data_IF_677290909477
#
_entry.id   IF_677290909477
#
_cell.length_a   1.000
_cell.length_b   1.000
_cell.length_c   1.000
_cell.angle_alpha   90.00
_cell.angle_beta   90.00
_cell.angle_gamma   90.00
#
_symmetry.space_group_name_H-M   'P 1'
#
loop_
_entity.id
_entity.type
_entity.pdbx_description
1 polymer ?
#
# COMPACT_ATOMS: atom_id res chain seq x y z
N UNK A 1 5.66 7.39 21.79
CA UNK A 1 5.25 7.41 20.63
C UNK A 1 5.52 7.33 20.03
N UNK A 2 5.37 7.48 19.71
CA UNK A 2 5.62 7.22 18.60
C UNK A 2 6.57 7.58 18.05
N UNK A 3 6.99 7.70 18.15
CA UNK A 3 7.74 8.38 17.96
C UNK A 3 8.88 7.32 17.02
N UNK A 4 8.90 6.47 17.44
CA UNK A 4 9.76 5.31 16.73
C UNK A 4 8.74 4.65 16.11
N UNK A 5 7.80 5.44 15.57
CA UNK A 5 6.94 4.94 14.04
C UNK A 5 7.76 5.80 13.31
N UNK A 6 8.33 6.83 13.52
CA UNK A 6 8.68 7.23 12.09
C UNK A 6 9.73 6.21 11.97
N UNK A 7 10.26 5.55 12.54
CA UNK A 7 11.97 4.76 12.26
C UNK A 7 11.32 3.63 11.24
N UNK A 8 9.87 2.84 11.86
CA UNK A 8 9.66 2.07 10.63
C UNK A 8 8.86 2.49 9.86
N UNK A 9 9.26 3.22 8.67
CA UNK A 9 8.41 3.58 7.72
C UNK A 9 7.33 2.85 7.21
N UNK A 10 6.17 2.48 7.08
CA UNK A 10 5.40 1.11 6.42
C UNK A 10 5.89 1.21 4.83
N UNK A 11 5.83 1.85 4.17
CA UNK A 11 6.65 1.94 2.64
C UNK A 11 7.70 2.77 2.59
N UNK A 12 9.41 2.15 2.74
CA UNK A 12 10.37 2.16 2.75
C UNK A 12 10.58 3.27 1.39
N UNK A 13 11.15 4.35 1.35
CA UNK A 13 11.58 5.11 0.27
C UNK A 13 12.28 4.12 -0.57
N UNK A 14 12.68 3.34 -0.53
CA UNK A 14 13.32 2.98 -1.62
C UNK A 14 11.95 2.49 -2.67
N UNK A 15 11.40 1.56 -1.94
CA UNK A 15 9.98 0.89 -2.49
C UNK A 15 9.40 2.11 -2.83
N UNK A 16 9.91 2.74 -2.62
CA UNK A 16 8.74 4.32 -3.13
C UNK A 16 8.93 4.70 -4.55
N UNK A 17 10.12 4.90 -4.63
CA UNK A 17 10.95 4.96 -5.59
C UNK A 17 11.31 4.54 -6.73
N UNK A 18 11.09 3.01 -6.68
CA UNK A 18 11.09 1.73 -7.49
C UNK A 18 9.55 1.50 -7.88
N UNK A 19 8.20 1.79 -7.11
CA UNK A 19 6.87 2.36 -8.08
C UNK A 19 6.81 3.24 -8.60
N UNK A 20 7.52 4.73 -8.57
CA UNK A 20 7.20 6.01 -9.04
C UNK A 20 8.04 6.41 -9.90
N UNK A 21 9.16 5.88 -10.08
CA UNK A 21 10.36 5.85 -10.91
C UNK A 21 10.90 7.35 -10.33
N UNK A 22 10.49 7.46 -9.20
CA UNK A 22 11.12 9.03 -8.47
C UNK A 22 12.34 8.42 -8.56
N UNK A 23 13.48 9.38 -8.59
CA UNK A 23 14.83 8.93 -8.54
C UNK A 23 15.34 10.02 -7.53
N UNK A 24 15.05 11.02 -7.49
CA UNK A 24 15.71 12.07 -6.43
C UNK A 24 15.10 11.56 -4.94
N UNK A 25 16.44 10.93 -4.55
CA UNK A 25 15.77 10.97 -2.65
C UNK A 25 14.88 11.97 -1.83
N UNK A 26 15.49 13.01 -2.12
CA UNK A 26 14.96 14.36 -1.48
C UNK A 26 13.09 14.24 -2.03
N UNK A 27 13.09 14.66 -3.20
CA UNK A 27 12.35 14.64 -3.57
C UNK A 27 10.44 13.33 -3.59
N UNK A 28 11.46 11.92 -3.88
CA UNK A 28 10.37 11.30 -3.23
C UNK A 28 10.29 11.10 -1.84
N UNK A 29 10.85 11.29 -1.19
CA UNK A 29 10.67 11.69 0.56
C UNK A 29 9.69 12.49 1.01
N UNK A 30 9.92 13.60 -0.10
CA UNK A 30 8.72 14.90 0.34
C UNK A 30 7.50 14.19 -0.12
N UNK A 31 7.38 13.52 -1.28
CA UNK A 31 5.85 12.86 -1.28
C UNK A 31 5.43 11.82 -0.57
N UNK A 32 6.04 11.49 -0.30
CA UNK A 32 6.02 10.01 0.21
C UNK A 32 5.17 10.63 1.72
N UNK A 33 6.12 11.14 2.55
CA UNK A 33 5.82 12.03 3.57
C UNK A 33 4.08 12.62 3.62
N UNK A 34 4.26 13.45 2.32
CA UNK A 34 2.99 14.55 1.77
C UNK A 34 1.44 13.25 1.93
N UNK A 35 1.87 12.01 1.16
CA UNK A 35 0.79 11.40 1.05
C UNK A 35 0.48 10.64 2.49
N UNK A 36 1.32 10.15 2.83
CA UNK A 36 0.76 9.81 4.04
C UNK A 36 0.01 10.76 5.18
N UNK A 37 0.43 12.18 5.16
CA UNK A 37 -0.02 12.77 6.08
C UNK A 37 -1.08 13.38 5.56
N UNK A 38 -1.42 13.21 4.18
CA UNK A 38 -3.03 13.56 3.15
C UNK A 38 -3.86 11.87 3.74
N UNK A 39 -3.63 11.23 3.71
CA UNK A 39 -4.40 10.06 4.34
C UNK A 39 -4.75 10.37 5.62
N UNK A 40 -4.09 9.96 6.62
CA UNK A 40 -4.43 10.88 8.10
C UNK A 40 -4.87 11.91 8.14
N UNK A 41 -5.24 12.85 7.26
CA UNK A 41 -5.69 14.24 7.70
C UNK A 41 -7.21 14.19 6.80
N UNK A 42 -7.53 12.86 5.70
CA UNK A 42 -8.77 12.67 5.48
C UNK A 42 -9.32 11.84 6.51
N UNK A 43 -8.73 10.79 7.05
CA UNK A 43 -9.21 9.78 8.24
C UNK A 43 -9.99 10.59 9.35
N UNK A 44 -8.76 11.64 9.63
CA UNK A 44 -9.44 12.29 10.91
C UNK A 44 -10.54 13.65 10.93
N UNK A 45 -10.48 13.87 9.40
CA UNK A 45 -11.47 15.48 9.88
C UNK A 45 -12.87 14.79 8.54
N UNK A 46 -12.68 13.82 7.69
CA UNK A 46 -13.87 14.12 6.63
C UNK A 46 -14.26 12.19 6.32
N UNK A 47 -13.60 11.14 7.03
CA UNK A 47 -13.82 10.27 6.98
C UNK A 47 -14.65 9.31 7.93
N UNK A 48 -15.77 8.78 8.26
CA UNK A 48 -16.56 8.31 6.88
C UNK A 48 -17.10 8.97 6.42
N UNK A 49 -17.91 10.06 7.09
CA UNK A 49 -19.29 11.18 6.94
C UNK A 49 -18.97 11.28 5.60
N UNK A 50 -17.96 12.26 5.15
CA UNK A 50 -18.14 13.48 4.22
C UNK A 50 -17.72 12.61 2.87
N UNK A 51 -16.68 11.45 3.17
CA UNK A 51 -15.62 11.15 2.17
C UNK A 51 -15.74 9.70 1.93
N UNK A 52 -15.34 9.05 0.98
CA UNK A 52 -15.21 7.91 1.63
C UNK A 52 -13.75 7.76 1.05
N UNK A 53 -12.70 6.76 1.50
CA UNK A 53 -11.06 7.15 1.43
C UNK A 53 -10.90 5.17 0.95
N UNK A 54 -10.27 5.50 -0.45
CA UNK A 54 -9.96 3.81 -0.64
C UNK A 54 -8.14 4.48 -1.05
N UNK A 55 -7.62 3.54 -0.14
CA UNK A 55 -6.30 3.81 -0.58
C UNK A 55 -5.69 2.42 -1.63
N UNK A 56 -4.75 2.73 -2.87
CA UNK A 56 -4.45 1.59 -3.63
C UNK A 56 -3.24 1.50 -3.30
N UNK A 57 -2.63 0.03 -3.60
CA UNK A 57 -1.80 -0.49 -3.22
C UNK A 57 -1.34 -1.26 -4.18
N UNK A 58 0.00 -0.46 -5.03
CA UNK A 58 0.43 -1.14 -6.43
C UNK A 58 1.06 -2.57 -5.80
N UNK A 59 1.45 -3.65 -6.42
CA UNK A 59 1.88 -4.68 -5.77
C UNK A 59 2.96 -5.44 -6.78
N UNK A 60 3.54 -5.63 -7.07
CA UNK A 60 4.50 -6.80 -7.32
C UNK A 60 5.57 -7.22 -6.58
N UNK A 61 5.91 -8.20 -7.04
CA UNK A 61 7.09 -9.04 -5.68
C UNK A 61 8.61 -8.53 -6.34
N UNK A 62 8.86 -7.45 -7.39
CA UNK A 62 9.39 -7.16 -7.58
C UNK A 62 9.95 -5.97 -7.05
N UNK A 63 9.28 -5.18 -6.36
CA UNK A 63 9.34 -3.87 -5.30
C UNK A 63 9.40 -4.90 -4.23
N UNK A 64 8.52 -5.80 -3.72
CA UNK A 64 8.88 -6.00 -2.52
C UNK A 64 9.46 -7.35 -1.94
N UNK A 65 10.94 -7.45 -1.92
CA UNK A 65 11.60 -8.41 -1.51
C UNK A 65 11.14 -9.68 -0.84
N UNK A 66 10.25 -9.45 -0.03
CA UNK A 66 9.67 -10.00 1.39
C UNK A 66 8.02 -9.08 1.65
N UNK A 67 7.12 -9.99 2.20
CA UNK A 67 6.08 -9.43 2.86
C UNK A 67 6.45 -8.63 4.29
N UNK A 68 7.15 -8.45 4.65
CA UNK A 68 7.23 -7.49 6.02
C UNK A 68 6.60 -6.39 5.89
N UNK A 69 7.24 -5.79 4.67
CA UNK A 69 6.72 -4.38 4.53
C UNK A 69 5.29 -4.02 4.19
N UNK A 70 4.62 -4.79 3.38
CA UNK A 70 3.36 -5.07 3.43
C UNK A 70 2.45 -5.03 4.67
N UNK A 71 3.12 -6.07 5.53
CA UNK A 71 2.48 -5.94 6.44
C UNK A 71 2.16 -4.45 7.75
N UNK A 72 3.57 -4.47 7.33
CA UNK A 72 4.28 -2.64 8.02
C UNK A 72 3.09 -1.70 7.17
N UNK A 73 2.64 -1.78 5.89
CA UNK A 73 1.89 -1.00 5.50
C UNK A 73 0.47 -0.88 5.75
N UNK A 74 0.38 -2.15 6.43
CA UNK A 74 -1.03 -2.69 7.06
C UNK A 74 -1.25 -2.00 7.94
N UNK A 75 -0.14 -2.50 8.82
CA UNK A 75 -0.23 -2.07 10.38
C UNK A 75 -0.20 -0.86 10.26
N UNK A 76 0.04 -0.18 9.35
CA UNK A 76 0.28 1.77 9.45
C UNK A 76 -1.09 2.22 9.50
N UNK A 77 -1.98 1.07 8.39
CA UNK A 77 -2.89 2.31 8.22
C UNK A 77 -4.48 1.29 8.75
N UNK A 78 -4.14 0.26 9.57
CA UNK A 78 -5.08 -0.16 10.33
C UNK A 78 -4.91 0.61 11.54
N UNK A 79 -4.04 0.98 12.17
CA UNK A 79 -3.48 1.89 13.31
C UNK A 79 -4.27 3.22 12.96
N UNK A 80 -4.18 3.97 12.21
CA UNK A 80 -5.05 5.07 11.75
C UNK A 80 -6.89 4.96 11.47
N UNK A 81 -7.55 3.90 11.27
CA UNK A 81 -8.93 3.22 11.09
C UNK A 81 -8.78 2.08 10.64
N UNK A 82 -9.17 1.19 11.10
CA UNK A 82 -9.06 -0.72 10.66
C UNK A 82 -10.51 -0.29 9.68
N UNK A 83 -11.07 0.53 9.36
CA UNK A 83 -11.96 0.27 7.95
C UNK A 83 -12.09 0.64 7.18
N UNK A 84 -10.61 1.75 6.88
CA UNK A 84 -10.49 1.94 5.16
C UNK A 84 -10.38 1.08 4.58
N UNK A 85 -10.84 1.36 3.51
CA UNK A 85 -10.64 0.23 2.17
C UNK A 85 -9.50 0.44 1.74
N UNK A 86 -8.92 -0.80 1.35
CA UNK A 86 -7.34 -1.03 0.76
C UNK A 86 -7.55 -1.69 -0.47
N UNK A 87 -7.23 -1.03 -1.80
CA UNK A 87 -7.24 -2.34 -2.64
C UNK A 87 -5.96 -2.36 -3.88
N UNK A 88 -5.48 -3.76 -3.48
CA UNK A 88 -4.05 -4.25 -3.66
C UNK A 88 -4.62 -4.03 -5.37
N UNK A 89 -3.30 -3.79 -6.29
CA UNK A 89 -3.17 -3.49 -7.57
C UNK A 89 -2.69 -4.44 -8.22
N UNK A 90 -2.43 -5.58 -8.81
CA UNK A 90 -1.78 -6.75 -9.12
C UNK A 90 -0.87 -5.57 -10.24
N UNK A 91 0.36 -5.10 -10.20
CA UNK A 91 0.55 -4.09 -11.02
C UNK A 91 1.66 -4.92 -11.86
N UNK A 92 1.66 -4.60 -13.02
CA UNK A 92 2.71 -4.72 -14.59
C UNK A 92 2.94 -3.48 -15.18
N UNK A 93 3.83 -3.12 -14.78
CA UNK A 93 4.04 -1.75 -16.11
C UNK A 93 4.43 -2.24 -17.40
N UNK A 94 3.50 -1.95 -18.39
CA UNK A 94 3.41 -1.94 -19.84
C UNK A 94 4.75 -1.49 -20.64
N UNK A 95 5.26 -0.47 -20.42
CA UNK A 95 6.46 0.23 -21.22
C UNK A 95 7.19 0.10 -20.65
N UNK A 96 7.86 0.11 -19.44
CA UNK A 96 9.27 -0.15 -18.69
C UNK A 96 10.11 -0.92 -18.55
N UNK A 97 9.25 -1.73 -18.16
CA UNK A 97 9.88 -2.88 -17.09
C UNK A 97 9.31 -4.40 -18.07
N UNK A 98 9.55 -4.38 -19.16
CA UNK A 98 8.93 -5.84 -19.53
C UNK A 98 8.99 -7.20 -19.15
N UNK A 99 10.10 -6.94 -18.18
CA UNK A 99 11.13 -8.41 -17.99
C UNK A 99 10.05 -8.54 -16.08
N UNK A 100 9.01 -7.72 -15.75
CA UNK A 100 8.11 -8.18 -14.57
C UNK A 100 7.06 -8.32 -14.89
N UNK A 101 6.82 -9.51 -14.36
CA UNK A 101 5.55 -10.66 -14.62
C UNK A 101 4.84 -9.98 -13.80
N UNK A 102 3.65 -9.95 -14.27
CA UNK A 102 1.84 -9.71 -13.58
C UNK A 102 2.25 -10.61 -12.22
N UNK A 103 1.71 -10.07 -11.09
CA UNK A 103 1.09 -11.52 -9.80
C UNK A 103 0.11 -12.41 -10.26
N UNK A 104 0.37 -13.41 -9.85
CA UNK A 104 -0.51 -14.53 -9.94
C UNK A 104 -1.56 -14.60 -8.98
N UNK A 105 -2.81 -15.14 -9.26
CA UNK A 105 -3.84 -14.57 -8.23
C UNK A 105 -3.63 -15.24 -7.04
N UNK A 106 -2.62 -16.53 -6.95
CA UNK A 106 -2.30 -17.09 -5.58
C UNK A 106 -1.18 -15.86 -4.32
N UNK A 107 -0.66 -15.33 -5.48
CA UNK A 107 0.87 -14.31 -4.93
C UNK A 107 -0.45 -12.98 -4.15
N UNK A 108 -1.61 -12.57 -5.15
CA UNK A 108 -2.51 -11.91 -4.63
C UNK A 108 -3.31 -11.82 -3.61
N UNK A 109 -3.59 -13.35 -3.33
CA UNK A 109 -4.45 -13.88 -2.18
C UNK A 109 -3.49 -13.75 -0.98
N UNK A 110 -2.69 -14.07 -0.86
CA UNK A 110 -1.25 -14.14 -0.04
C UNK A 110 -0.93 -12.56 0.31
N UNK A 111 -1.22 -11.69 -0.27
CA UNK A 111 -0.85 -10.14 -0.03
C UNK A 111 -1.89 -9.97 1.02
N UNK A 112 -3.20 -9.97 0.19
CA UNK A 112 -4.83 -9.79 1.38
C UNK A 112 -4.79 -10.44 2.58
N UNK A 113 -4.30 -11.98 2.49
CA UNK A 113 -4.03 -12.66 4.01
C UNK A 113 -3.35 -11.70 4.70
N UNK A 114 -2.06 -11.32 4.39
CA UNK A 114 -0.83 -10.34 5.47
C UNK A 114 -1.82 -9.14 5.58
N UNK A 115 -2.30 -8.26 4.98
CA UNK A 115 -2.88 -7.43 4.74
C UNK A 115 -3.93 -7.09 6.09
N UNK A 116 -4.94 -8.19 5.90
CA UNK A 116 -6.18 -8.49 7.07
C UNK A 116 -5.60 -9.12 8.42
N UNK A 117 -4.48 -9.85 8.74
CA UNK A 117 -3.87 -9.98 9.70
C UNK A 117 -3.21 -9.16 10.72
N UNK A 118 -3.32 -7.33 9.67
CA UNK A 118 -2.77 -6.44 10.63
C UNK A 118 -4.30 -6.06 11.28
N UNK A 119 -5.04 -6.36 10.82
CA UNK A 119 -6.14 -5.78 11.51
C UNK A 119 -7.45 -5.04 10.31
N UNK A 120 -6.89 -4.72 9.35
CA UNK A 120 -7.87 -4.14 8.16
C UNK A 120 -8.98 -4.67 7.63
N UNK A 121 -10.26 -4.20 8.11
CA UNK A 121 -11.54 -5.25 7.28
C UNK A 121 -11.71 -5.02 6.02
N UNK A 122 -11.51 -4.18 5.22
CA UNK A 122 -11.78 -4.33 3.98
C UNK A 122 -10.31 -4.05 2.79
N UNK A 123 -10.09 -5.53 2.81
CA UNK A 123 -9.29 -5.27 1.85
C UNK A 123 -9.63 -5.98 0.68
N UNK A 124 -9.51 -5.74 -0.73
CA UNK A 124 -9.85 -6.13 -2.01
C UNK A 124 -8.87 -6.16 -2.46
N UNK A 125 -8.20 -7.37 -3.49
CA UNK A 125 -7.16 -7.61 -4.33
C UNK A 125 -7.28 -7.37 -5.59
N UNK A 126 -6.89 -7.12 -6.59
CA UNK A 126 -7.36 -7.08 -8.15
C UNK A 126 -6.75 -8.33 -8.47
N UNK A 127 -6.92 -9.25 -9.34
CA UNK A 127 -6.50 -10.44 -9.78
C UNK A 127 -6.56 -10.21 -11.37
N UNK A 128 -5.65 -11.13 -11.96
CA UNK A 128 -5.99 -11.56 -13.28
C UNK A 128 -7.83 -11.92 -14.03
N UNK A 129 -8.24 -12.93 -12.88
CA UNK A 129 -9.70 -13.04 -13.04
C UNK A 129 -10.75 -12.49 -12.03
N UNK A 130 -10.03 -11.04 -11.49
CA UNK A 130 -11.32 -9.82 -11.31
C UNK A 130 -10.46 -9.70 -10.04
N UNK A 131 -11.79 -8.83 -9.22
CA UNK A 131 -11.34 -8.30 -7.63
C UNK A 131 -11.75 -9.67 -6.89
N UNK A 132 -10.97 -9.51 -5.78
CA UNK A 132 -11.47 -10.42 -4.77
C UNK A 132 -11.62 -9.41 -3.60
N UNK A 133 -12.81 -9.60 -2.55
CA UNK A 133 -12.88 -9.38 -1.66
C UNK A 133 -14.01 -8.20 -1.20
N UNK A 134 -14.12 -7.72 -0.38
CA UNK A 134 -13.51 -7.31 1.26
C UNK A 134 -14.50 -9.02 1.41
#
# INVERSE_FOLDING_TARGET
MLKNTSKSEALRLETFQLITGIKNRELARKYLDTAWRAVKYIIDNYYPEKVFLGIGLPYNKAFYPTLNEIYEIGEKIANMDPDVQVVVLDYRPEFRRMDIERPSVEEMLRVKKILEETGLRKVIVQTYIGHIGP
#
